data_IF_435137167635
#
_entry.id   IF_435137167635
#
_cell.length_a   1.000
_cell.length_b   1.000
_cell.length_c   1.000
_cell.angle_alpha   90.00
_cell.angle_beta   90.00
_cell.angle_gamma   90.00
#
_symmetry.space_group_name_H-M   'P 1'
#
loop_
_entity.id
_entity.type
_entity.pdbx_description
1 polymer ?
#
# COMPACT_ATOMS: atom_id res chain seq x y z
N UNK A 1 -12.70 0.63 22.90
CA UNK A 1 -12.98 0.72 21.59
C UNK A 1 -14.67 -0.25 21.81
N UNK A 2 -13.67 -1.40 22.08
CA UNK A 2 -15.03 -2.25 22.14
C UNK A 2 -15.16 -2.39 23.88
N UNK A 3 -14.32 -2.62 24.71
CA UNK A 3 -14.24 -2.19 25.93
C UNK A 3 -15.01 -0.85 26.56
N UNK A 4 -15.34 -0.15 25.36
CA UNK A 4 -15.18 1.48 25.82
C UNK A 4 -17.14 1.45 25.24
N UNK A 5 -17.60 0.32 24.87
CA UNK A 5 -19.41 0.15 24.12
C UNK A 5 -19.43 1.18 23.29
N UNK A 6 -18.10 1.51 22.13
CA UNK A 6 -18.28 2.68 21.19
C UNK A 6 -19.21 2.16 20.05
N UNK A 7 -20.23 2.71 19.63
CA UNK A 7 -21.30 2.47 19.00
C UNK A 7 -20.81 1.79 17.40
N UNK A 8 -21.38 0.61 16.83
CA UNK A 8 -21.06 -0.01 15.79
C UNK A 8 -20.55 0.81 14.76
N UNK A 9 -21.23 1.70 14.09
CA UNK A 9 -20.69 2.32 13.04
C UNK A 9 -19.01 3.17 13.61
N UNK A 10 -18.65 3.64 14.59
CA UNK A 10 -17.02 3.97 14.99
C UNK A 10 -16.48 2.57 14.61
N UNK A 11 -16.55 1.63 15.24
CA UNK A 11 -16.02 0.55 14.97
C UNK A 11 -15.98 0.64 13.45
N UNK A 12 -16.93 -0.15 12.60
CA UNK A 12 -16.58 0.04 11.24
C UNK A 12 -15.56 0.96 10.66
N UNK A 13 -15.79 2.46 10.97
CA UNK A 13 -14.94 3.50 10.60
C UNK A 13 -13.56 3.15 11.20
N UNK A 14 -13.15 2.62 12.13
CA UNK A 14 -11.60 2.01 12.34
C UNK A 14 -11.11 0.54 12.25
N UNK A 15 -12.17 0.08 11.92
CA UNK A 15 -12.13 -1.29 10.94
C UNK A 15 -11.34 -1.18 9.81
N UNK A 16 -12.28 0.07 8.59
CA UNK A 16 -11.71 0.27 7.90
C UNK A 16 -10.41 1.51 7.27
N UNK A 17 -10.23 1.87 8.81
CA UNK A 17 -8.85 2.70 8.65
C UNK A 17 -7.74 2.10 9.04
N UNK A 18 -8.05 0.52 9.58
CA UNK A 18 -7.03 -0.49 9.89
C UNK A 18 -6.69 -1.06 8.26
N UNK A 19 -7.67 -1.96 7.49
CA UNK A 19 -7.94 -1.79 6.27
C UNK A 19 -6.97 -1.06 5.64
N UNK A 20 -7.39 -0.18 5.57
CA UNK A 20 -6.59 1.69 4.57
C UNK A 20 -5.07 1.17 5.20
N UNK A 21 -4.40 1.49 6.45
CA UNK A 21 -3.23 1.40 6.41
C UNK A 21 -2.63 0.34 6.34
N UNK A 22 -3.24 -1.24 6.19
CA UNK A 22 -2.58 -2.84 6.03
C UNK A 22 -2.31 -2.86 4.25
N UNK A 23 -3.52 -1.98 3.57
CA UNK A 23 -3.30 -1.86 2.39
C UNK A 23 -1.93 -1.06 1.92
N UNK A 24 -2.21 0.22 2.27
CA UNK A 24 -0.75 1.29 2.28
C UNK A 24 0.56 0.26 2.38
N UNK A 25 0.53 -0.41 3.80
CA UNK A 25 1.87 -1.21 3.79
C UNK A 25 2.30 -2.30 3.05
N UNK A 26 1.17 -3.21 2.37
CA UNK A 26 1.43 -4.27 1.15
C UNK A 26 2.09 -3.42 0.02
N UNK A 27 1.21 -2.34 -0.36
CA UNK A 27 2.21 -1.44 -1.56
C UNK A 27 3.66 -0.87 -1.52
N UNK A 28 3.46 -0.74 -0.13
CA UNK A 28 5.45 -0.35 -0.17
C UNK A 28 6.05 -1.36 0.17
N UNK A 29 5.20 -2.89 -0.04
CA UNK A 29 6.45 -3.95 0.46
C UNK A 29 6.18 -4.30 -1.37
N UNK A 30 5.46 -4.56 -1.32
CA UNK A 30 5.91 -4.54 -3.21
C UNK A 30 6.83 -3.57 -4.01
N UNK A 31 6.35 -2.56 -4.28
CA UNK A 31 7.39 -1.25 -4.33
C UNK A 31 8.93 -2.13 -4.32
N UNK A 32 9.40 -1.93 -2.80
CA UNK A 32 10.58 -2.11 -2.77
C UNK A 32 11.59 -3.56 -2.77
N UNK A 33 10.25 -4.74 -3.16
CA UNK A 33 10.22 -6.32 -3.58
C UNK A 33 11.08 -5.61 -5.45
N UNK A 34 9.60 -5.04 -6.15
CA UNK A 34 9.98 -4.66 -7.16
C UNK A 34 11.05 -4.10 -7.60
N UNK A 35 11.65 -2.97 -6.86
CA UNK A 35 12.90 -2.35 -7.06
C UNK A 35 13.91 -3.24 -6.76
N UNK A 36 14.30 -4.11 -5.43
CA UNK A 36 15.22 -5.15 -5.34
C UNK A 36 15.59 -6.20 -6.65
N UNK A 37 14.32 -6.99 -7.37
CA UNK A 37 14.01 -7.68 -8.45
C UNK A 37 14.66 -7.11 -9.77
N UNK A 38 14.46 -5.87 -9.73
CA UNK A 38 15.03 -4.80 -10.84
C UNK A 38 16.47 -4.59 -10.69
N UNK A 39 17.18 -4.38 -9.16
CA UNK A 39 18.36 -4.45 -9.11
C UNK A 39 19.61 -4.82 -9.27
N UNK A 40 19.55 -6.34 -10.19
CA UNK A 40 20.51 -6.68 -10.66
C UNK A 40 20.73 -6.27 -11.82
N UNK A 41 20.44 -5.09 -12.73
CA UNK A 41 20.97 -4.42 -13.07
C UNK A 41 20.32 -2.86 -12.67
N UNK A 42 21.37 -1.64 -13.07
CA UNK A 42 21.07 -0.51 -12.83
C UNK A 42 19.77 0.39 -13.68
N UNK A 43 18.85 0.35 -13.37
CA UNK A 43 17.42 1.00 -13.86
C UNK A 43 17.68 2.27 -14.26
N UNK A 44 17.68 2.23 -16.18
CA UNK A 44 17.17 4.00 -16.53
C UNK A 44 16.05 4.78 -16.26
N UNK A 45 16.64 5.88 -15.94
CA UNK A 45 15.50 7.01 -15.99
C UNK A 45 14.15 6.41 -16.20
N UNK A 46 13.73 6.17 -17.33
CA UNK A 46 12.59 5.17 -17.89
C UNK A 46 12.07 4.51 -16.93
N UNK A 47 12.69 3.20 -16.96
CA UNK A 47 12.42 2.12 -16.00
C UNK A 47 12.35 2.74 -14.89
N UNK A 48 13.05 3.66 -14.08
CA UNK A 48 12.81 3.91 -12.85
C UNK A 48 10.90 5.06 -12.77
N UNK A 49 10.91 5.30 -13.53
CA UNK A 49 9.74 6.51 -13.56
C UNK A 49 8.54 5.27 -14.08
N UNK A 50 8.76 4.35 -15.14
CA UNK A 50 7.59 2.77 -14.99
C UNK A 50 7.27 2.06 -13.59
N UNK A 51 8.32 1.86 -12.94
CA UNK A 51 8.42 1.46 -11.60
C UNK A 51 7.59 2.38 -10.59
N UNK A 52 7.64 3.46 -10.41
CA UNK A 52 6.49 4.47 -9.51
C UNK A 52 5.24 4.32 -10.38
N UNK A 53 5.18 4.79 -11.84
CA UNK A 53 4.07 4.28 -12.18
C UNK A 53 2.85 2.80 -11.88
N UNK A 54 3.63 1.78 -11.95
CA UNK A 54 3.46 0.26 -11.79
C UNK A 54 2.71 0.78 -10.12
N UNK A 55 3.26 1.41 -8.90
CA UNK A 55 3.49 1.36 -7.83
C UNK A 55 1.96 2.16 -7.82
N UNK A 56 2.20 3.45 -8.06
CA UNK A 56 0.40 4.36 -8.26
C UNK A 56 -0.67 3.40 -8.71
N UNK A 57 -0.26 2.93 -9.47
CA UNK A 57 -1.41 2.01 -10.13
C UNK A 57 -1.81 1.16 -8.95
N UNK A 58 -1.00 0.41 -8.38
CA UNK A 58 -0.83 -0.96 -7.51
C UNK A 58 -2.14 -0.21 -6.21
N UNK A 59 -1.16 0.87 -5.67
CA UNK A 59 -2.01 2.02 -4.67
C UNK A 59 -3.51 2.31 -5.09
N UNK A 60 -3.80 2.54 -6.07
CA UNK A 60 -5.19 3.01 -6.66
C UNK A 60 -5.76 1.42 -6.48
N UNK A 61 -5.78 0.41 -7.52
CA UNK A 61 -6.48 -0.68 -7.30
C UNK A 61 -6.74 -1.33 -5.47
N UNK A 62 -5.31 -1.38 -4.63
CA UNK A 62 -6.21 -1.87 -3.26
C UNK A 62 -6.28 -0.63 -2.23
N UNK A 63 -6.70 -0.13 -2.89
CA UNK A 63 -7.86 1.12 -2.02
C UNK A 63 -9.03 0.29 -1.67
#
# INVERSE_FOLDING_TARGET
>A
MINDDKGCLDLLVQVAAARAAINRVGTLIIMNHTRKCLSEVPLTDEQEKAVEELVDVLAKFTK
#
